data_IF_791156226395
#
_entry.id   IF_791156226395
#
_cell.length_a   1.000
_cell.length_b   1.000
_cell.length_c   1.000
_cell.angle_alpha   90.00
_cell.angle_beta   90.00
_cell.angle_gamma   90.00
#
_symmetry.space_group_name_H-M   'P 1'
#
loop_
_entity.id
_entity.type
_entity.pdbx_description
1 polymer ?
#
# COMPACT_ATOMS: atom_id res chain seq x y z
N UNK A 1 9.11 -1.43 -7.96
CA UNK A 1 9.98 -2.68 -8.19
C UNK A 1 10.65 -3.45 -7.51
N UNK A 2 10.00 -4.78 -7.08
CA UNK A 2 10.59 -5.22 -6.40
C UNK A 2 11.52 -7.06 -6.63
N UNK A 3 12.25 -7.34 -5.92
CA UNK A 3 12.48 -9.13 -6.54
C UNK A 3 11.47 -10.18 -5.64
N UNK A 4 11.61 -11.29 -6.41
CA UNK A 4 11.30 -12.19 -5.98
C UNK A 4 12.49 -13.21 -5.05
N UNK A 5 12.44 -13.85 -4.25
CA UNK A 5 13.10 -15.38 -3.40
C UNK A 5 14.39 -15.59 -4.41
N UNK A 6 14.00 -15.89 -5.46
CA UNK A 6 14.82 -16.19 -6.55
C UNK A 6 15.75 -15.57 -7.32
N UNK A 7 15.84 -14.05 -7.47
CA UNK A 7 16.19 -12.71 -7.48
C UNK A 7 15.51 -12.34 -9.59
N UNK A 8 13.97 -12.93 -9.61
CA UNK A 8 13.89 -12.71 -10.20
C UNK A 8 12.37 -11.03 -10.68
N UNK A 9 13.02 -10.22 -11.24
CA UNK A 9 12.73 -8.83 -11.18
C UNK A 9 11.24 -8.95 -11.77
N UNK A 10 10.14 -8.14 -10.69
CA UNK A 10 8.93 -7.50 -11.21
C UNK A 10 8.96 -6.19 -10.75
N UNK A 11 8.28 -5.14 -12.04
CA UNK A 11 8.16 -4.34 -12.02
C UNK A 11 6.56 -3.78 -12.01
N UNK A 12 6.13 -3.03 -11.42
CA UNK A 12 4.51 -2.56 -11.34
C UNK A 12 4.70 -0.73 -11.84
N UNK A 13 4.16 -0.43 -13.22
CA UNK A 13 3.87 0.84 -13.06
C UNK A 13 2.71 1.30 -14.25
N UNK A 14 2.68 2.84 -13.82
CA UNK A 14 1.49 3.12 -14.80
C UNK A 14 2.00 3.88 -16.05
N UNK A 15 0.94 3.42 -17.00
CA UNK A 15 1.05 3.66 -18.78
C UNK A 15 0.56 4.65 -18.38
N UNK A 16 0.84 5.91 -18.52
CA UNK A 16 -0.10 7.23 -18.93
C UNK A 16 -0.38 7.36 -20.33
N UNK A 17 -0.22 6.37 -21.14
CA UNK A 17 -0.37 6.67 -22.37
C UNK A 17 -1.71 6.44 -22.65
N UNK A 18 -2.05 4.88 -21.68
CA UNK A 18 -3.35 3.94 -21.83
C UNK A 18 -3.90 4.28 -20.80
N UNK A 19 -3.44 4.57 -19.39
CA UNK A 19 -4.73 5.16 -18.32
C UNK A 19 -4.25 4.12 -17.23
N UNK A 20 -3.59 2.54 -17.52
CA UNK A 20 -3.66 1.42 -17.11
C UNK A 20 -2.37 1.04 -16.55
N UNK A 21 -2.47 -0.13 -15.11
CA UNK A 21 -1.61 -0.24 -14.48
C UNK A 21 -0.89 -1.80 -15.06
N UNK A 22 0.51 -1.59 -15.11
CA UNK A 22 1.26 -2.33 -15.76
C UNK A 22 2.20 -3.42 -15.00
N UNK A 23 2.26 -4.98 -14.91
CA UNK A 23 3.26 -6.12 -14.97
C UNK A 23 4.27 -6.24 -15.38
N UNK A 24 5.42 -5.98 -15.65
CA UNK A 24 6.74 -6.49 -16.25
C UNK A 24 7.55 -7.67 -15.65
N UNK A 25 7.77 -8.41 -15.79
CA UNK A 25 9.06 -9.15 -15.20
C UNK A 25 9.78 -9.50 -17.17
N UNK A 26 11.36 -9.49 -16.44
CA UNK A 26 11.80 -10.37 -17.51
C UNK A 26 12.21 -12.26 -17.16
N UNK A 27 11.84 -12.65 -18.38
CA UNK A 27 11.64 -13.99 -18.26
C UNK A 27 12.18 -14.20 -19.36
N UNK A 28 13.40 -13.37 -19.88
CA UNK A 28 14.21 -14.27 -21.40
C UNK A 28 13.25 -13.80 -22.94
N UNK A 29 14.20 -13.85 -23.91
CA UNK A 29 13.64 -13.21 -25.25
C UNK A 29 12.44 -14.39 -25.67
N UNK A 30 11.18 -14.07 -25.82
CA UNK A 30 9.96 -14.75 -26.34
C UNK A 30 9.45 -13.67 -27.00
N UNK A 31 8.09 -14.27 -27.55
CA UNK A 31 7.72 -13.97 -28.60
C UNK A 31 6.50 -12.82 -27.99
N UNK A 32 6.27 -13.04 -26.78
CA UNK A 32 4.88 -11.78 -26.06
C UNK A 32 5.67 -10.83 -25.35
N UNK A 33 6.56 -9.99 -26.19
CA UNK A 33 7.42 -9.24 -25.22
C UNK A 33 6.42 -7.53 -25.47
N UNK A 34 7.19 -7.39 -24.32
CA UNK A 34 6.31 -5.31 -23.87
C UNK A 34 5.83 -4.81 -24.50
N UNK A 35 6.64 -4.64 -25.64
CA UNK A 35 6.85 -4.17 -27.44
C UNK A 35 7.97 -4.02 -28.21
N UNK A 36 9.61 -4.38 -27.65
CA UNK A 36 10.34 -4.82 -28.42
C UNK A 36 10.66 -5.77 -27.50
N UNK A 37 11.15 -7.26 -28.58
CA UNK A 37 11.60 -8.31 -28.71
C UNK A 37 12.95 -8.17 -27.11
N UNK A 38 12.62 -8.15 -26.74
CA UNK A 38 14.10 -7.75 -25.28
C UNK A 38 13.50 -8.59 -24.13
N UNK A 39 13.02 -9.17 -23.85
CA UNK A 39 12.91 -10.46 -23.17
C UNK A 39 11.99 -9.97 -21.76
N UNK A 40 11.45 -9.05 -21.73
CA UNK A 40 10.50 -8.56 -20.49
C UNK A 40 8.91 -8.71 -21.04
N UNK A 41 8.47 -9.85 -20.51
CA UNK A 41 7.13 -9.98 -20.45
C UNK A 41 6.22 -8.78 -19.60
N UNK A 42 5.06 -8.69 -20.29
CA UNK A 42 4.18 -7.54 -19.58
C UNK A 42 2.55 -7.80 -19.72
N UNK A 43 1.79 -7.42 -18.64
CA UNK A 43 0.62 -7.94 -18.36
C UNK A 43 0.24 -6.47 -17.87
N UNK A 44 -1.52 -6.58 -18.21
CA UNK A 44 -2.23 -5.56 -17.54
C UNK A 44 -3.07 -5.59 -16.53
N UNK A 45 -2.34 -5.37 -15.70
CA UNK A 45 -3.39 -6.09 -14.47
C UNK A 45 -4.92 -5.09 -13.44
N UNK A 46 -4.82 -3.99 -14.39
CA UNK A 46 -6.08 -2.84 -14.28
C UNK A 46 -5.75 -2.02 -15.62
N UNK A 47 -6.96 -1.91 -16.20
CA UNK A 47 -7.12 -1.24 -17.31
C UNK A 47 -8.80 -0.27 -17.42
N UNK A 48 -9.35 -0.16 -16.56
CA UNK A 48 -10.53 0.18 -15.96
C UNK A 48 -10.65 1.84 -15.48
N UNK A 49 -10.39 2.53 -16.08
CA UNK A 49 -10.33 4.37 -16.18
C UNK A 49 -8.49 4.51 -16.14
N UNK A 50 -8.16 5.51 -15.34
CA UNK A 50 -7.15 5.44 -15.34
C UNK A 50 -6.40 5.63 -13.93
N UNK A 51 -5.83 4.61 -13.79
CA UNK A 51 -5.07 3.39 -13.00
C UNK A 51 -3.94 3.54 -12.87
N UNK A 52 -3.25 2.64 -11.42
CA UNK A 52 -2.09 2.62 -11.42
C UNK A 52 -0.77 3.25 -11.15
N UNK A 53 -1.17 4.49 -10.75
CA UNK A 53 -0.25 5.63 -10.03
C UNK A 53 -0.44 5.64 -9.11
N UNK A 54 1.30 5.63 -8.54
CA UNK A 54 2.00 5.61 -7.07
C UNK A 54 1.80 4.00 -6.42
N UNK A 55 2.09 3.62 -7.62
CA UNK A 55 2.17 2.09 -7.14
C UNK A 55 3.39 1.40 -6.30
N UNK A 56 2.83 0.99 -5.37
CA UNK A 56 3.74 -0.20 -4.51
C UNK A 56 3.74 -1.39 -5.11
N UNK A 57 4.49 -2.34 -4.75
CA UNK A 57 4.80 -3.87 -5.88
C UNK A 57 5.56 -4.26 -4.13
N UNK A 58 4.81 -5.13 -3.40
CA UNK A 58 5.52 -6.76 -3.49
C UNK A 58 5.57 -7.67 -4.11
N UNK A 59 7.07 -8.71 -4.76
CA UNK A 59 6.82 -9.22 -5.25
C UNK A 59 6.97 -10.59 -3.93
N UNK A 60 7.34 -12.38 -4.16
CA UNK A 60 7.01 -13.24 -4.01
C UNK A 60 8.12 -13.19 -2.83
N UNK A 61 8.05 -13.31 -1.59
CA UNK A 61 9.70 -13.52 -0.77
C UNK A 61 9.34 -14.58 -0.61
N UNK A 62 9.21 -15.69 -0.33
CA UNK A 62 9.10 -16.85 -0.14
C UNK A 62 8.46 -18.40 -1.08
N UNK A 63 9.12 -19.05 -1.23
CA UNK A 63 8.01 -20.82 -2.13
C UNK A 63 7.19 -20.87 -1.22
N UNK A 64 5.97 -20.65 -2.01
CA UNK A 64 4.28 -20.89 -2.06
C UNK A 64 3.76 -19.26 -1.65
N UNK A 65 4.64 -18.49 -1.61
CA UNK A 65 4.10 -17.12 -1.55
C UNK A 65 3.34 -16.65 -2.46
N UNK A 66 2.48 -15.56 -2.90
CA UNK A 66 1.62 -14.50 -4.14
C UNK A 66 3.27 -14.18 -4.70
N UNK A 67 2.91 -14.07 -6.10
CA UNK A 67 4.01 -14.13 -7.30
C UNK A 67 4.45 -12.45 -6.99
N UNK A 68 3.24 -11.71 -7.07
CA UNK A 68 3.40 -9.97 -6.94
C UNK A 68 2.07 -9.69 -6.20
N UNK A 69 1.79 -8.84 -5.54
CA UNK A 69 0.81 -7.90 -4.72
C UNK A 69 0.87 -6.25 -5.15
N UNK A 70 0.40 -5.51 -5.50
CA UNK A 70 0.04 -4.37 -5.96
C UNK A 70 -0.56 -3.65 -5.39
N UNK A 71 -0.04 -2.55 -4.47
CA UNK A 71 -1.33 -1.19 -4.41
C UNK A 71 -0.98 -0.18 -5.27
N UNK A 72 -2.11 0.63 -5.43
CA UNK A 72 -1.92 1.59 -6.52
C UNK A 72 -3.17 2.63 -6.17
N UNK A 73 -3.16 3.88 -7.08
CA UNK A 73 -4.69 4.57 -7.36
C UNK A 73 -4.94 4.51 -8.54
N UNK A 74 -6.03 4.63 -7.92
CA UNK A 74 -7.32 4.81 -9.37
C UNK A 74 -7.71 6.32 -9.06
N UNK A 75 -7.32 7.30 -10.30
CA UNK A 75 -7.79 8.64 -10.56
C UNK A 75 -8.80 9.04 -10.56
N UNK A 76 -9.55 7.73 -11.66
CA UNK A 76 -11.20 8.08 -12.04
C UNK A 76 -11.74 7.80 -10.74
N UNK A 77 -11.82 6.79 -9.68
CA UNK A 77 -12.29 6.92 -8.66
C UNK A 77 -12.11 7.33 -7.44
N UNK A 78 -10.78 8.14 -7.36
CA UNK A 78 -9.98 8.70 -6.29
C UNK A 78 -9.75 7.61 -5.27
N UNK A 79 -9.59 6.41 -5.39
CA UNK A 79 -9.56 5.23 -4.71
C UNK A 79 -8.29 4.86 -4.49
N UNK A 80 -8.42 4.16 -3.48
CA UNK A 80 -6.74 3.11 -3.04
C UNK A 80 -7.42 1.65 -3.64
N UNK A 81 -6.77 1.28 -4.80
CA UNK A 81 -6.82 -0.47 -5.19
C UNK A 81 -5.95 -1.02 -4.57
N UNK A 82 -6.10 -2.83 -4.63
CA UNK A 82 -5.32 -3.52 -4.56
C UNK A 82 -6.02 -4.71 -5.51
N UNK A 83 -4.44 -5.38 -6.16
CA UNK A 83 -4.40 -6.59 -6.68
C UNK A 83 -3.55 -7.35 -5.97
N UNK A 84 -3.46 -8.85 -7.17
CA UNK A 84 -2.16 -9.80 -7.07
C UNK A 84 -2.71 -10.73 -8.32
N UNK A 85 -2.09 -11.90 -8.42
CA UNK A 85 -2.41 -12.94 -9.19
C UNK A 85 -3.48 -13.72 -8.82
N UNK A 86 -4.16 -13.95 -7.46
CA UNK A 86 -5.35 -14.74 -7.35
C UNK A 86 -6.53 -13.83 -7.27
N UNK A 87 -6.64 -12.18 -7.70
CA UNK A 87 -8.15 -11.32 -6.77
C UNK A 87 -7.47 -10.33 -8.25
N UNK A 88 -8.98 -10.38 -9.25
CA UNK A 88 -8.93 -8.88 -9.73
C UNK A 88 -9.06 -7.57 -8.44
N UNK A 89 -8.66 -6.14 -9.51
CA UNK A 89 -8.59 -5.33 -8.57
C UNK A 89 -9.83 -4.91 -8.04
N UNK A 90 -9.60 -4.67 -6.66
CA UNK A 90 -10.36 -4.18 -5.41
C UNK A 90 -10.17 -3.06 -4.94
N UNK A 91 -11.18 -2.30 -4.50
CA UNK A 91 -11.22 -1.34 -3.78
C UNK A 91 -10.72 -1.72 -1.78
N UNK A 92 -9.56 -0.20 -1.80
CA UNK A 92 -9.52 -0.89 -0.30
C UNK A 92 -9.94 0.28 0.49
N UNK A 93 -9.81 1.47 -0.16
CA UNK A 93 -10.18 2.58 0.59
C UNK A 93 -10.46 3.65 -0.43
N UNK A 94 -11.07 4.74 0.00
CA UNK A 94 -11.57 6.16 -0.49
C UNK A 94 -9.78 6.44 -0.36
N UNK A 95 -9.17 7.08 -1.28
CA UNK A 95 -8.05 8.51 -0.77
C UNK A 95 -8.60 10.02 -0.82
N UNK A 96 -9.72 10.10 -1.83
CA UNK A 96 -9.74 11.22 -2.54
C UNK A 96 -8.94 11.66 -3.45
N UNK A 97 -9.21 13.10 -4.41
CA UNK A 97 -8.29 13.37 -5.48
C UNK A 97 -6.83 14.03 -5.36
N UNK A 98 -6.38 13.68 -6.31
CA UNK A 98 -5.06 13.64 -6.69
C UNK A 98 -4.48 14.97 -6.02
N UNK A 99 -4.17 15.23 -5.25
CA UNK A 99 -3.28 16.55 -5.01
C UNK A 99 -2.10 16.68 -5.00
N UNK A 100 -1.00 15.44 -5.91
CA UNK A 100 -0.08 15.29 -5.83
C UNK A 100 1.03 16.00 -5.65
N UNK A 101 1.70 15.03 -4.07
CA UNK A 101 2.14 13.67 -4.10
C UNK A 101 1.18 13.22 -3.31
N UNK A 102 0.50 12.18 -3.58
CA UNK A 102 -0.08 11.08 -2.92
C UNK A 102 0.82 9.24 -2.80
N UNK A 103 1.06 9.60 -1.17
CA UNK A 103 1.92 8.48 -0.71
C UNK A 103 1.34 7.33 -0.66
N UNK A 104 1.54 6.32 -1.13
CA UNK A 104 1.24 4.43 -1.44
C UNK A 104 2.87 4.22 -0.49
N UNK A 105 2.83 2.89 0.11
CA UNK A 105 3.78 2.22 0.43
C UNK A 105 2.69 0.79 0.46
N UNK A 106 3.56 -0.22 0.61
CA UNK A 106 3.22 -1.77 0.89
C UNK A 106 4.18 -2.18 1.43
N UNK A 107 4.15 -3.09 2.35
CA UNK A 107 5.10 -4.05 2.53
C UNK A 107 3.84 -5.71 3.36
N UNK A 108 4.87 -6.81 3.00
CA UNK A 108 3.96 -8.17 2.95
C UNK A 108 4.35 -8.66 4.22
N UNK A 109 3.61 -8.96 5.56
CA UNK A 109 3.95 -9.79 6.52
C UNK A 109 4.47 -11.21 6.55
N UNK A 110 4.99 -12.00 7.33
CA UNK A 110 5.43 -13.48 7.00
C UNK A 110 4.95 -14.41 6.65
N UNK A 111 3.36 -14.34 6.95
CA UNK A 111 2.71 -14.96 6.31
C UNK A 111 1.43 -14.53 4.66
N UNK A 112 2.57 -13.83 4.11
CA UNK A 112 2.13 -13.07 2.88
C UNK A 112 0.95 -12.24 3.01
N UNK A 113 0.42 -11.89 3.87
CA UNK A 113 -0.36 -10.76 4.11
C UNK A 113 -0.09 -9.39 3.89
N UNK A 114 -0.61 -8.61 2.90
CA UNK A 114 -0.28 -7.35 2.60
C UNK A 114 -0.60 -5.99 3.70
N UNK A 115 0.21 -5.38 4.63
CA UNK A 115 -0.31 -3.97 4.65
C UNK A 115 0.11 -2.48 4.09
N UNK A 116 -0.43 -1.66 4.01
CA UNK A 116 -0.53 -0.55 3.34
C UNK A 116 -1.01 0.36 4.11
N UNK A 117 -0.02 1.25 4.09
CA UNK A 117 0.18 2.32 4.48
C UNK A 117 -0.19 3.99 3.51
N UNK A 118 -1.25 4.77 3.61
CA UNK A 118 -0.94 5.76 2.44
C UNK A 118 -1.84 6.78 2.89
N UNK A 119 -1.43 8.05 1.82
CA UNK A 119 -2.23 9.55 2.44
C UNK A 119 -3.52 9.23 1.87
N UNK A 120 -4.85 10.10 2.81
CA UNK A 120 -6.31 9.79 2.65
C UNK A 120 -6.25 11.23 2.24
N UNK A 121 -6.98 11.93 1.62
CA UNK A 121 -7.61 13.52 1.30
C UNK A 121 -8.97 13.49 1.38
N UNK A 122 -9.65 12.86 1.89
CA UNK A 122 -11.31 12.81 1.42
C UNK A 122 -12.19 14.26 1.99
N UNK A 123 -11.51 15.21 2.94
CA UNK A 123 -11.92 16.50 3.67
C UNK A 123 -11.81 17.47 2.99
N UNK A 124 -13.43 18.21 2.91
CA UNK A 124 -12.70 19.51 2.11
C UNK A 124 -12.20 20.17 2.99
N UNK A 125 -12.37 20.00 3.74
CA UNK A 125 -11.64 21.19 5.04
C UNK A 125 -10.89 20.66 6.05
N UNK A 126 -10.78 19.32 5.96
CA UNK A 126 -9.60 18.62 6.77
C UNK A 126 -8.03 18.36 5.82
N UNK A 127 -7.17 18.44 7.04
CA UNK A 127 -5.63 18.35 6.61
C UNK A 127 -5.59 16.32 5.94
N UNK A 128 -5.50 16.05 5.58
CA UNK A 128 -4.80 14.62 4.71
C UNK A 128 -4.52 13.82 5.99
N UNK A 129 -4.59 12.51 5.99
CA UNK A 129 -4.29 11.68 7.10
C UNK A 129 -3.01 10.95 6.69
N UNK A 130 -3.02 9.95 7.77
CA UNK A 130 -1.63 8.59 7.36
C UNK A 130 -2.68 7.53 7.79
N UNK A 131 -3.17 6.78 6.66
CA UNK A 131 -4.09 5.77 7.25
C UNK A 131 -2.82 4.34 7.26
N UNK A 132 -3.46 3.53 7.49
CA UNK A 132 -3.34 2.05 7.28
C UNK A 132 -4.43 0.98 6.88
N UNK A 133 -3.91 0.16 5.73
CA UNK A 133 -4.94 -0.76 5.20
C UNK A 133 -4.68 -2.08 5.87
N UNK A 134 -4.80 -3.32 6.56
CA UNK A 134 -4.60 -5.01 6.11
C UNK A 134 -6.13 -5.67 6.30
N UNK A 135 -5.70 -7.06 5.43
CA UNK A 135 -6.84 -7.60 5.68
C UNK A 135 -7.77 -8.21 7.22
N UNK A 136 -8.75 -7.98 7.43
CA UNK A 136 -9.49 -8.19 8.50
C UNK A 136 -8.56 -9.80 9.46
N UNK A 137 -8.94 -10.18 8.05
CA UNK A 137 -8.10 -11.34 8.91
C UNK A 137 -6.68 -11.79 9.98
N UNK A 138 -6.07 -11.02 9.78
CA UNK A 138 -4.68 -10.66 10.33
C UNK A 138 -5.12 -10.25 12.05
N UNK A 139 -6.40 -9.83 12.33
CA UNK A 139 -6.32 -9.47 13.48
C UNK A 139 -7.51 -10.60 14.33
N UNK A 140 -7.14 -11.08 15.52
CA UNK A 140 -7.72 -11.98 16.34
C UNK A 140 -8.71 -11.82 17.41
N UNK A 141 -9.42 -10.54 16.82
CA UNK A 141 -10.08 -9.50 17.93
C UNK A 141 -11.64 -9.98 17.66
N UNK A 142 -12.38 -10.72 16.35
CA UNK A 142 -13.83 -11.01 15.92
C UNK A 142 -14.15 -9.90 15.21
N UNK A 143 -13.61 -9.16 14.72
CA UNK A 143 -14.03 -8.04 13.58
C UNK A 143 -13.78 -8.29 12.34
N UNK A 144 -14.89 -8.11 11.07
CA UNK A 144 -14.45 -7.77 10.24
C UNK A 144 -14.09 -6.66 9.31
N UNK A 145 -13.99 -6.17 8.20
CA UNK A 145 -13.33 -5.56 7.63
C UNK A 145 -14.25 -4.10 8.07
N UNK A 146 -13.84 -2.95 7.61
CA UNK A 146 -14.37 -1.47 7.90
C UNK A 146 -14.65 -1.04 6.62
N UNK A 147 -13.65 -1.45 5.46
CA UNK A 147 -13.28 -0.51 4.35
C UNK A 147 -13.40 -1.26 3.04
N UNK A 148 -13.71 -0.91 1.70
CA UNK A 148 -13.09 -1.12 0.82
C UNK A 148 -14.20 -2.01 0.07
N UNK A 149 -13.57 -3.18 -0.75
CA UNK A 149 -14.71 -4.18 -1.24
C UNK A 149 -15.22 -5.42 -0.22
N UNK A 150 -15.90 -6.38 -0.92
CA UNK A 150 -15.86 -8.14 -0.62
C UNK A 150 -15.39 -8.61 -1.69
N UNK A 151 -14.57 -9.29 -1.75
CA UNK A 151 -14.16 -10.24 -2.67
C UNK A 151 -14.64 -11.14 -2.72
N UNK A 152 -14.65 -11.73 -4.28
CA UNK A 152 -15.66 -13.39 -4.50
C UNK A 152 -15.47 -14.13 -3.26
N UNK A 153 -16.10 -14.64 -2.97
CA UNK A 153 -15.96 -15.75 -1.81
C UNK A 153 -15.98 -15.32 -0.44
N UNK A 154 -16.44 -13.85 0.04
CA UNK A 154 -16.19 -13.18 1.18
C UNK A 154 -17.95 -12.83 1.18
N UNK A 155 -18.38 -12.36 2.39
CA UNK A 155 -19.43 -12.01 2.53
C UNK A 155 -19.43 -10.47 3.61
N UNK A 156 -18.67 -10.75 3.79
CA UNK A 156 -17.48 -8.90 4.78
C UNK A 156 -16.78 -8.54 4.10
N UNK A 157 -16.77 -7.19 4.29
CA UNK A 157 -15.79 -6.07 3.57
C UNK A 157 -14.41 -6.76 4.24
N UNK A 158 -13.36 -6.52 3.37
CA UNK A 158 -11.83 -7.50 3.73
C UNK A 158 -10.67 -6.56 3.83
N UNK A 159 -11.09 -5.50 3.92
CA UNK A 159 -9.60 -4.67 4.65
C UNK A 159 -10.57 -3.48 6.10
N UNK A 160 -9.65 -4.14 6.90
CA UNK A 160 -9.31 -2.65 7.86
C UNK A 160 -8.33 -1.65 7.60
N UNK A 161 -9.17 -0.79 7.90
CA UNK A 161 -8.36 1.11 7.35
C UNK A 161 -8.47 1.28 8.85
N UNK A 162 -6.97 2.19 9.41
CA UNK A 162 -7.24 2.69 10.65
C UNK A 162 -6.26 4.10 10.42
N UNK A 163 -6.75 4.99 10.94
CA UNK A 163 -5.74 6.06 11.17
C UNK A 163 -5.00 6.36 11.71
N UNK A 164 -3.75 6.13 11.38
CA UNK A 164 -2.34 6.63 12.18
C UNK A 164 -2.30 7.89 12.34
N UNK A 165 -2.30 8.81 11.68
CA UNK A 165 -2.02 10.47 12.02
C UNK A 165 -3.27 10.82 11.58
N UNK A 166 -3.68 12.24 11.70
CA UNK A 166 -4.82 12.69 11.91
C UNK A 166 -4.43 14.08 11.04
N UNK A 167 -2.99 14.06 10.80
CA UNK A 167 -2.55 15.40 10.36
C UNK A 167 -2.61 16.88 11.41
N UNK A 168 -3.83 16.50 12.39
CA UNK A 168 -3.72 17.95 12.82
C UNK A 168 -4.49 18.91 11.99
N UNK A 169 -4.27 20.30 12.39
CA UNK A 169 -4.88 21.36 11.87
C UNK A 169 -3.47 21.92 11.19
N UNK A 170 -3.59 22.68 10.33
CA UNK A 170 -2.33 22.57 9.05
C UNK A 170 -1.46 22.00 8.97
N UNK A 171 -1.49 20.75 9.05
CA UNK A 171 -0.37 19.78 8.59
C UNK A 171 -0.90 19.28 7.10
N UNK A 172 0.14 18.79 6.30
CA UNK A 172 0.03 18.33 5.23
C UNK A 172 0.93 16.40 5.71
N UNK A 173 0.41 15.64 5.29
CA UNK A 173 1.13 14.18 5.97
C UNK A 173 1.00 13.48 5.12
N UNK A 174 2.05 12.26 5.37
CA UNK A 174 2.28 11.51 3.98
C UNK A 174 2.06 11.06 2.55
N UNK A 175 2.27 12.64 2.32
CA UNK A 175 2.78 12.83 0.44
C UNK A 175 3.96 11.95 0.14
N UNK A 176 4.98 11.98 1.26
CA UNK A 176 5.64 10.48 0.90
C UNK A 176 5.71 9.53 1.96
N UNK A 177 5.67 8.22 1.90
CA UNK A 177 5.44 7.25 2.68
C UNK A 177 6.28 6.27 2.58
N UNK A 178 6.98 5.43 4.00
CA UNK A 178 7.24 4.09 3.81
C UNK A 178 6.81 3.14 4.44
N UNK A 179 6.24 2.11 4.34
CA UNK A 179 6.16 1.03 5.43
C UNK A 179 7.40 -0.13 5.42
N UNK A 180 7.86 -0.60 6.51
CA UNK A 180 8.49 -2.12 6.47
C UNK A 180 8.14 -2.55 7.72
N UNK A 181 7.76 -3.60 6.92
CA UNK A 181 7.59 -4.75 8.24
C UNK A 181 8.85 -5.69 8.90
N UNK A 182 8.94 -5.82 10.48
CA UNK A 182 10.29 -6.28 11.18
C UNK A 182 10.09 -7.61 10.97
N UNK A 183 11.19 -8.65 11.24
CA UNK A 183 10.85 -9.90 11.19
C UNK A 183 9.54 -10.85 11.88
N UNK A 184 9.21 -10.30 12.72
CA UNK A 184 8.13 -10.52 13.83
C UNK A 184 6.88 -10.04 13.19
N UNK A 185 6.54 -9.28 12.30
CA UNK A 185 5.66 -8.49 11.38
C UNK A 185 4.96 -7.66 12.19
N UNK A 186 5.43 -6.71 12.56
CA UNK A 186 5.81 -5.26 13.22
C UNK A 186 5.90 -4.15 12.62
N UNK A 187 4.67 -3.22 11.92
CA UNK A 187 4.82 -2.32 10.67
C UNK A 187 5.66 -1.17 11.65
N UNK A 188 7.00 -0.49 10.75
CA UNK A 188 7.60 0.79 11.11
C UNK A 188 6.81 1.75 9.67
N UNK A 189 6.66 2.87 9.90
CA UNK A 189 6.21 4.15 8.81
C UNK A 189 6.83 4.95 9.22
N UNK A 190 7.66 5.42 7.68
CA UNK A 190 8.16 6.82 8.04
C UNK A 190 7.66 7.45 7.00
N UNK A 191 6.82 9.14 7.32
CA UNK A 191 6.35 9.73 6.82
C UNK A 191 6.96 11.17 6.16
N UNK A 192 6.64 11.86 5.82
CA UNK A 192 7.00 13.42 5.51
C UNK A 192 5.15 14.03 6.29
N UNK A 193 5.94 14.80 6.85
CA UNK A 193 4.88 15.86 7.51
C UNK A 193 4.94 17.37 7.17
N UNK A 194 4.50 18.25 6.64
CA UNK A 194 4.65 19.47 6.51
C UNK A 194 3.50 20.60 6.60
N UNK A 195 4.20 21.80 7.27
CA UNK A 195 3.44 22.93 8.36
C UNK A 195 2.66 23.74 7.31
N UNK A 196 1.76 23.74 7.14
CA UNK A 196 0.64 24.88 6.00
C UNK A 196 1.08 26.39 6.46
N UNK A 197 1.60 26.19 6.89
CA UNK A 197 1.24 28.52 8.22
C UNK A 197 2.68 28.93 7.78
N UNK A 198 3.02 30.12 6.73
CA UNK A 198 3.42 31.05 6.78
C UNK A 198 4.76 31.16 8.27
N UNK A 199 5.59 30.46 8.40
CA UNK A 199 6.41 30.38 9.68
C UNK A 199 7.69 30.28 9.16
N UNK A 200 8.35 31.37 8.42
CA UNK A 200 9.58 31.47 8.44
C UNK A 200 10.92 30.42 8.04
N UNK A 201 10.69 29.13 8.31
CA UNK A 201 11.14 27.89 7.71
C UNK A 201 10.56 26.58 7.26
N UNK A 202 9.98 26.28 6.26
CA UNK A 202 9.17 25.32 6.07
C UNK A 202 10.11 24.18 5.71
N UNK A 203 10.34 23.68 6.73
CA UNK A 203 11.07 21.98 6.92
C UNK A 203 10.26 21.19 6.59
N UNK A 204 9.81 20.52 5.32
CA UNK A 204 9.01 19.02 5.41
C UNK A 204 10.26 18.04 6.77
N UNK A 205 9.54 18.01 7.61
CA UNK A 205 10.09 16.85 8.85
C UNK A 205 9.68 15.44 8.80
N UNK A 206 10.48 14.48 8.62
CA UNK A 206 10.97 13.01 8.96
C UNK A 206 9.80 12.94 10.22
N UNK A 207 8.81 12.02 9.81
CA UNK A 207 8.37 11.22 11.35
C UNK A 207 8.34 9.91 10.79
N UNK A 208 8.37 9.04 12.30
CA UNK A 208 8.45 7.64 12.40
C UNK A 208 7.62 6.99 13.49
N UNK A 209 6.69 6.14 12.65
CA UNK A 209 5.86 5.23 14.25
C UNK A 209 6.47 3.78 13.81
N UNK A 210 6.45 3.50 15.29
CA UNK A 210 6.61 2.07 14.80
C UNK A 210 5.61 1.32 15.94
N UNK A 211 5.12 0.03 15.42
CA UNK A 211 4.46 -1.01 16.39
C UNK A 211 4.94 -1.77 17.09
N UNK A 212 4.27 -1.86 18.55
CA UNK A 212 5.07 -2.51 19.30
C UNK A 212 4.49 -3.43 20.17
N UNK A 213 4.43 -5.05 20.59
CA UNK A 213 4.60 -5.47 20.88
C UNK A 213 3.84 -5.19 22.58
N UNK A 214 2.60 -4.53 23.25
CA UNK A 214 2.12 -5.01 24.62
C UNK A 214 2.49 -6.45 25.35
N UNK A 215 3.71 -6.29 25.34
CA UNK A 215 3.49 -7.35 26.53
C UNK A 215 4.17 -7.11 28.11
N UNK A 216 3.34 -7.52 29.24
CA UNK A 216 3.13 -7.28 30.32
C UNK A 216 4.04 -8.34 31.30
N UNK A 217 5.28 -7.72 31.74
CA UNK A 217 6.22 -8.95 32.24
C UNK A 217 4.88 -9.05 33.63
N UNK A 218 5.26 -10.77 34.42
CA UNK A 218 5.00 -10.54 35.59
C UNK A 218 5.59 -10.17 36.52
N UNK A 219 4.42 -9.46 37.69
CA UNK A 219 4.81 -8.80 38.74
C UNK A 219 5.26 -10.42 39.43
N UNK A 220 6.91 -9.50 39.62
CA UNK A 220 7.46 -10.70 40.71
C UNK A 220 7.27 -10.06 42.22
N UNK A 221 6.29 -10.45 43.27
CA UNK A 221 5.86 -10.07 44.28
C UNK A 221 6.81 -10.74 45.38
N UNK A 222 7.71 -10.07 46.02
CA UNK A 222 8.89 -10.44 46.46
C UNK A 222 7.93 -10.88 47.72
N UNK A 223 8.40 -11.80 48.01
CA UNK A 223 7.88 -12.18 50.02
C UNK A 223 8.36 -11.55 51.09
#
# INVERSE_FOLDING_TARGET
MDLTYDGTVYIAYYDRGLGNLKLANYWGIIEDDCYLDNGWWCVELDSVGDVGMYASLAAQHFPGDKLYRVAYYDATNEQLKYTDIDWDPLVVDDMGPDLSPMGISMDVDPDGAPIIAYKQNTSEFGPPELNIARPFFVYDDGNFGNCGDTPPGYIFLYWRCDTVDNGGQYLEVAEFVSIKLNPAGFANIAYSEFVNIDVGDHATSLKFISQKAITFLPLILKP
#
